data_IF_439515569038
#
_entry.id   IF_439515569038
#
_cell.length_a   1.000
_cell.length_b   1.000
_cell.length_c   1.000
_cell.angle_alpha   90.00
_cell.angle_beta   90.00
_cell.angle_gamma   90.00
#
_symmetry.space_group_name_H-M   'P 1'
#
loop_
_entity.id
_entity.type
_entity.pdbx_description
1 polymer ?
#
# COMPACT_ATOMS: atom_id res chain seq x y z
N UNK A 1 41.56 -4.04 40.92
CA UNK A 1 41.89 -4.24 39.43
C UNK A 1 41.13 -5.54 39.41
N UNK A 2 39.41 -5.07 39.15
CA UNK A 2 38.77 -4.28 38.59
C UNK A 2 38.86 -4.60 37.01
N UNK A 3 37.47 -5.10 36.29
CA UNK A 3 37.41 -5.06 35.37
C UNK A 3 38.12 -5.85 34.15
N UNK A 4 38.16 -6.63 33.88
CA UNK A 4 38.36 -7.75 32.91
C UNK A 4 37.48 -9.30 32.56
N UNK A 5 36.64 -9.51 33.42
CA UNK A 5 35.46 -10.69 33.07
C UNK A 5 34.20 -10.52 32.71
N UNK A 6 33.72 -9.60 33.03
CA UNK A 6 32.26 -9.10 32.65
C UNK A 6 31.65 -8.41 31.41
N UNK A 7 32.47 -8.21 30.58
CA UNK A 7 32.56 -7.67 29.35
C UNK A 7 32.51 -8.42 27.91
N UNK A 8 33.09 -9.33 28.02
CA UNK A 8 33.03 -10.80 27.04
C UNK A 8 31.66 -11.70 27.20
N UNK A 9 30.74 -11.53 27.90
CA UNK A 9 29.35 -12.13 28.05
C UNK A 9 27.99 -11.44 27.66
N UNK A 10 28.46 -9.65 27.30
CA UNK A 10 27.35 -9.12 27.10
C UNK A 10 27.63 -9.10 25.91
N UNK A 11 28.83 -9.51 25.03
CA UNK A 11 28.83 -9.24 23.20
C UNK A 11 28.17 -10.31 22.57
N UNK A 12 27.87 -11.48 23.64
CA UNK A 12 27.34 -12.36 22.64
C UNK A 12 25.58 -12.38 22.62
N UNK A 13 24.87 -11.45 23.58
CA UNK A 13 23.56 -11.06 23.37
C UNK A 13 23.07 -9.93 22.77
N UNK A 14 23.82 -9.14 22.18
CA UNK A 14 23.93 -7.91 21.28
C UNK A 14 24.16 -8.41 19.63
N UNK A 15 24.08 -9.83 19.43
CA UNK A 15 24.60 -10.08 18.16
C UNK A 15 23.39 -10.87 17.46
N UNK A 16 22.53 -10.94 18.36
CA UNK A 16 20.78 -11.91 17.72
C UNK A 16 19.67 -11.13 17.45
N UNK A 17 20.15 -9.93 17.38
CA UNK A 17 18.99 -8.68 16.65
C UNK A 17 19.72 -8.94 15.31
N UNK A 18 19.31 -10.37 14.65
CA UNK A 18 19.54 -10.23 13.52
C UNK A 18 18.23 -9.45 13.16
N UNK A 19 18.20 -8.29 12.31
CA UNK A 19 17.40 -7.41 11.68
C UNK A 19 16.71 -8.45 10.63
N UNK A 20 15.58 -9.24 10.90
CA UNK A 20 14.97 -10.18 9.83
C UNK A 20 14.54 -8.95 8.82
N UNK A 21 15.58 -8.55 7.93
CA UNK A 21 15.85 -8.13 6.73
C UNK A 21 14.39 -9.36 6.11
N UNK A 22 12.87 -8.97 5.98
CA UNK A 22 12.23 -9.28 5.57
C UNK A 22 12.73 -8.87 4.20
N UNK A 23 13.23 -9.32 3.28
CA UNK A 23 13.21 -9.11 1.74
C UNK A 23 11.87 -9.04 1.55
N UNK A 24 11.48 -7.98 1.42
CA UNK A 24 10.40 -7.55 0.96
C UNK A 24 10.79 -8.03 -0.38
N UNK A 25 9.69 -8.64 -0.91
CA UNK A 25 9.71 -9.09 -2.55
C UNK A 25 9.58 -7.77 -3.16
N UNK A 26 10.58 -7.22 -3.98
CA UNK A 26 10.11 -6.09 -4.98
C UNK A 26 8.52 -5.90 -5.31
N UNK A 27 8.03 -5.06 -5.16
CA UNK A 27 6.98 -4.91 -5.85
C UNK A 27 7.02 -4.72 -7.15
N UNK A 28 6.86 -5.35 -8.40
CA UNK A 28 7.17 -5.06 -9.92
C UNK A 28 5.91 -4.25 -10.28
N UNK A 29 6.01 -2.55 -11.04
CA UNK A 29 4.68 -1.99 -11.01
C UNK A 29 4.52 -2.28 -12.47
N UNK A 30 3.44 -2.21 -13.25
CA UNK A 30 3.27 -2.20 -14.55
C UNK A 30 3.52 -1.20 -15.28
N UNK A 31 3.77 0.20 -14.86
CA UNK A 31 3.42 1.01 -15.38
C UNK A 31 4.84 1.91 -14.06
N UNK A 32 5.36 2.87 -14.71
CA UNK A 32 6.29 4.03 -13.94
C UNK A 32 5.13 5.25 -13.02
N UNK A 33 6.02 5.05 -11.72
CA UNK A 33 4.87 5.48 -10.71
C UNK A 33 5.10 6.89 -10.99
N UNK A 34 4.04 7.48 -9.93
CA UNK A 34 4.44 9.26 -9.52
C UNK A 34 4.19 9.06 -8.18
N UNK A 35 3.58 8.48 -7.93
CA UNK A 35 3.14 8.91 -5.75
C UNK A 35 3.40 7.28 -5.08
N UNK A 36 3.77 6.99 -4.69
CA UNK A 36 4.10 5.69 -3.40
C UNK A 36 3.09 5.70 -2.12
N UNK A 37 2.74 5.34 -1.35
CA UNK A 37 1.74 5.44 -0.82
C UNK A 37 2.05 4.13 0.13
N UNK A 38 2.31 3.96 1.71
CA UNK A 38 2.47 2.77 2.35
C UNK A 38 1.35 2.98 3.55
N UNK A 39 1.04 1.65 4.07
CA UNK A 39 0.75 1.98 5.17
C UNK A 39 -0.42 0.59 5.67
N UNK A 40 -1.55 0.57 6.55
CA UNK A 40 -2.43 -0.79 6.64
C UNK A 40 -3.51 -0.34 6.52
N UNK A 41 -4.28 -2.09 6.02
CA UNK A 41 -5.59 -2.09 6.63
C UNK A 41 -5.93 -2.83 7.56
N UNK A 42 -6.81 -2.40 8.44
CA UNK A 42 -7.03 -3.04 9.68
C UNK A 42 -9.19 -3.40 9.31
N UNK A 43 -9.30 -4.80 9.83
CA UNK A 43 -10.58 -5.16 9.90
C UNK A 43 -10.46 -6.61 9.81
N UNK A 44 -12.07 -7.04 10.00
CA UNK A 44 -12.10 -8.17 10.09
C UNK A 44 -11.37 -9.05 10.86
N UNK A 45 -10.78 -8.62 12.14
CA UNK A 45 -9.89 -9.47 13.02
C UNK A 45 -8.44 -9.44 12.37
N UNK A 46 -8.13 -8.79 11.42
CA UNK A 46 -6.68 -8.76 10.71
C UNK A 46 -6.60 -7.20 10.57
N UNK A 47 -5.13 -7.31 10.30
CA UNK A 47 -4.28 -6.02 10.08
C UNK A 47 -3.71 -6.67 8.72
N UNK A 48 -3.63 -5.80 7.43
CA UNK A 48 -2.95 -6.37 6.12
C UNK A 48 -2.05 -5.01 6.06
N UNK A 49 -0.53 -5.01 5.84
CA UNK A 49 0.10 -4.05 5.37
C UNK A 49 -0.04 -3.89 3.91
N UNK A 50 -0.64 -2.66 3.13
CA UNK A 50 -0.63 -2.33 1.44
C UNK A 50 0.41 -1.39 1.16
N UNK A 51 0.58 -1.55 0.14
CA UNK A 51 1.28 -0.75 -0.38
C UNK A 51 0.45 -0.29 -1.88
N UNK A 52 0.17 1.25 -2.15
CA UNK A 52 -0.55 1.99 -3.31
C UNK A 52 0.47 2.57 -3.86
N UNK A 53 0.56 2.69 -5.22
CA UNK A 53 1.16 3.40 -6.22
C UNK A 53 0.34 4.00 -7.41
N UNK A 54 0.65 5.29 -7.73
CA UNK A 54 -0.47 5.92 -8.92
C UNK A 54 0.61 6.43 -9.77
N UNK A 55 -0.42 6.36 -11.16
CA UNK A 55 0.15 6.59 -12.29
C UNK A 55 -0.72 8.31 -12.61
N UNK A 56 -0.10 8.81 -12.12
CA UNK A 56 -1.07 10.34 -13.04
C UNK A 56 -1.57 10.17 -14.13
N UNK A 57 -2.60 10.17 -14.65
CA UNK A 57 -3.16 10.10 -16.16
C UNK A 57 -4.11 11.52 -15.77
N UNK A 58 -4.32 12.74 -16.25
CA UNK A 58 -4.58 13.53 -17.34
C UNK A 58 -5.59 14.71 -16.28
N UNK A 59 -4.89 14.74 -15.13
CA UNK A 59 -5.33 16.54 -14.73
C UNK A 59 -6.85 16.48 -14.24
N UNK A 60 -7.42 15.82 -14.90
CA UNK A 60 -8.96 16.00 -15.55
C UNK A 60 -10.09 15.33 -13.65
N UNK A 61 -8.81 15.00 -12.33
CA UNK A 61 -9.30 14.43 -11.23
C UNK A 61 -9.32 12.84 -11.51
N UNK A 62 -9.24 12.15 -12.87
CA UNK A 62 -8.88 10.88 -12.83
C UNK A 62 -8.05 10.14 -12.51
N UNK A 63 -7.98 9.26 -11.55
CA UNK A 63 -6.59 8.41 -11.13
C UNK A 63 -6.68 7.05 -11.80
N UNK A 64 -5.63 6.59 -11.79
CA UNK A 64 -5.06 5.47 -11.62
C UNK A 64 -4.17 5.06 -11.62
N UNK A 65 -3.85 3.24 -11.00
CA UNK A 65 -3.10 3.25 -10.02
C UNK A 65 -3.33 1.50 -9.66
N UNK A 66 -1.98 0.66 -9.29
CA UNK A 66 -1.89 -0.56 -8.35
C UNK A 66 -1.65 -0.43 -6.83
N UNK A 67 -2.18 -1.37 -6.50
CA UNK A 67 -2.19 -1.83 -4.78
C UNK A 67 -1.41 -3.40 -5.02
N UNK A 68 -1.20 -3.44 -3.78
CA UNK A 68 -0.76 -4.61 -2.95
C UNK A 68 -0.96 -4.81 -1.42
N UNK A 69 -1.38 -6.05 -1.18
CA UNK A 69 -1.31 -6.40 0.04
C UNK A 69 -0.99 -7.79 0.47
N UNK A 70 0.04 -8.11 1.76
CA UNK A 70 0.45 -9.07 1.96
C UNK A 70 1.18 -10.03 0.90
N UNK A 71 2.55 -10.80 1.30
CA UNK A 71 3.62 -11.80 1.04
C UNK A 71 3.36 -12.78 -0.35
N UNK A 72 3.33 -12.38 -1.39
CA UNK A 72 3.89 -13.29 -2.60
C UNK A 72 2.43 -13.90 -3.12
N UNK A 73 2.91 -13.98 -4.40
CA UNK A 73 2.41 -14.23 -5.45
C UNK A 73 1.26 -13.94 -6.91
N UNK A 74 0.77 -12.56 -6.24
CA UNK A 74 -0.27 -12.34 -7.31
C UNK A 74 -0.21 -10.86 -7.77
N UNK A 75 1.01 -10.58 -8.28
CA UNK A 75 1.10 -8.92 -8.87
C UNK A 75 0.44 -7.93 -7.58
N UNK A 76 0.62 -6.70 -8.58
CA UNK A 76 -0.47 -5.89 -8.40
C UNK A 76 -2.13 -5.58 -8.78
N UNK A 77 -3.02 -5.53 -8.13
CA UNK A 77 -4.03 -4.96 -8.43
C UNK A 77 -4.91 -3.69 -8.78
N UNK A 78 -4.92 -3.54 -9.87
CA UNK A 78 -5.27 -2.36 -10.61
C UNK A 78 -6.43 -1.95 -10.46
N UNK A 79 -6.28 -0.06 -10.26
CA UNK A 79 -7.72 0.23 -9.58
C UNK A 79 -7.59 1.53 -10.29
N UNK A 80 -8.80 2.57 -10.25
CA UNK A 80 -8.87 3.59 -11.47
C UNK A 80 -10.02 4.44 -10.30
N UNK A 81 -10.14 5.26 -10.37
CA UNK A 81 -11.50 6.12 -10.58
C UNK A 81 -10.76 8.09 -10.35
N UNK A 82 -11.71 8.27 -9.70
CA UNK A 82 -11.48 9.80 -9.30
C UNK A 82 -10.78 10.59 -7.65
N UNK A 83 -10.29 11.49 -8.00
CA UNK A 83 -9.29 12.35 -7.24
C UNK A 83 -10.39 13.76 -6.88
N UNK A 84 -11.11 14.27 -5.96
CA UNK A 84 -11.30 15.61 -5.99
C UNK A 84 -10.39 16.30 -5.02
N UNK A 85 -9.93 17.26 -5.78
CA UNK A 85 -8.70 18.47 -5.11
C UNK A 85 -9.18 19.39 -4.37
N UNK A 86 -10.55 19.86 -4.52
CA UNK A 86 -11.30 20.63 -3.35
C UNK A 86 -12.05 20.17 -2.46
N UNK A 87 -12.13 19.07 -2.45
CA UNK A 87 -12.36 18.21 -0.95
C UNK A 87 -11.28 16.96 -0.31
N UNK A 88 -10.69 16.96 -0.81
CA UNK A 88 -9.36 16.14 -0.94
C UNK A 88 -9.95 14.75 -0.87
N UNK A 89 -10.91 13.97 -1.44
CA UNK A 89 -11.32 12.74 -1.44
C UNK A 89 -10.98 12.00 -2.68
N UNK A 90 -11.03 10.65 -1.99
CA UNK A 90 -10.58 9.52 -3.33
C UNK A 90 -11.51 8.44 -3.47
N UNK A 91 -11.95 8.51 -4.39
CA UNK A 91 -12.83 6.77 -4.62
C UNK A 91 -12.09 6.19 -5.90
N UNK A 92 -11.61 5.15 -5.77
CA UNK A 92 -11.09 4.05 -6.51
C UNK A 92 -11.57 3.09 -6.44
N UNK A 93 -11.69 2.02 -7.77
CA UNK A 93 -12.42 0.95 -7.85
C UNK A 93 -11.52 -0.13 -8.54
N UNK A 94 -11.27 -1.13 -7.94
CA UNK A 94 -10.62 -2.30 -8.05
C UNK A 94 -10.95 -2.85 -10.54
N UNK A 95 -10.06 -3.13 -10.99
CA UNK A 95 -10.39 -3.87 -12.56
C UNK A 95 -9.51 -5.37 -12.45
N UNK A 96 -9.80 -5.22 -13.45
CA UNK A 96 -9.21 -6.50 -13.76
C UNK A 96 -9.08 -6.70 -15.26
N UNK A 97 -8.28 -6.66 -16.05
CA UNK A 97 -8.06 -6.55 -17.67
C UNK A 97 -7.62 -8.15 -18.08
N UNK A 98 -8.83 -8.17 -19.22
CA UNK A 98 -8.96 -9.57 -19.58
C UNK A 98 -7.18 -9.74 -21.03
N UNK A 99 -7.47 -11.23 -21.36
CA UNK A 99 -5.93 -11.17 -22.48
C UNK A 99 -6.59 -10.14 -23.51
N UNK A 100 -7.76 -9.82 -24.15
CA UNK A 100 -8.74 -8.65 -24.95
C UNK A 100 -8.03 -7.38 -24.67
N UNK A 101 -7.83 -7.10 -23.23
CA UNK A 101 -7.99 -5.69 -22.90
C UNK A 101 -8.59 -4.95 -22.18
N UNK A 102 -9.67 -5.81 -22.04
CA UNK A 102 -10.87 -5.21 -21.65
C UNK A 102 -11.04 -4.95 -20.05
N UNK A 103 -11.37 -3.71 -19.39
CA UNK A 103 -11.64 -3.78 -18.16
C UNK A 103 -12.81 -4.45 -17.79
N UNK A 104 -12.73 -5.53 -16.85
CA UNK A 104 -13.85 -5.60 -15.84
C UNK A 104 -13.39 -5.47 -14.65
N UNK A 105 -14.41 -4.74 -13.96
CA UNK A 105 -14.43 -3.91 -12.67
C UNK A 105 -15.02 -4.92 -11.49
N UNK A 106 -14.52 -5.00 -10.41
CA UNK A 106 -14.96 -5.86 -9.27
C UNK A 106 -15.23 -4.76 -8.46
N UNK A 107 -16.51 -5.58 -7.71
CA UNK A 107 -16.82 -4.27 -6.99
C UNK A 107 -16.05 -4.40 -5.58
N UNK A 108 -14.93 -3.59 -5.82
CA UNK A 108 -13.67 -3.55 -5.09
C UNK A 108 -13.83 -2.06 -4.90
N UNK A 109 -13.96 -1.24 -3.67
CA UNK A 109 -13.71 -0.03 -3.71
C UNK A 109 -12.60 1.03 -2.70
N UNK A 110 -11.88 1.51 -2.57
CA UNK A 110 -11.20 2.58 -1.83
C UNK A 110 -11.75 4.03 -1.82
N UNK A 111 -12.76 4.28 -0.39
CA UNK A 111 -12.97 5.36 -0.28
C UNK A 111 -12.46 5.65 0.46
N UNK A 112 -11.68 7.65 0.35
CA UNK A 112 -11.04 8.02 1.43
C UNK A 112 -10.25 9.44 1.22
N UNK A 113 -10.19 10.18 2.43
CA UNK A 113 -9.56 11.59 2.29
C UNK A 113 -8.25 11.74 2.71
N UNK A 114 -7.46 12.74 1.83
CA UNK A 114 -6.15 13.26 1.77
C UNK A 114 -6.09 14.38 2.86
N UNK A 115 -5.69 14.40 3.89
CA UNK A 115 -5.11 15.26 4.95
C UNK A 115 -3.72 14.74 5.53
N UNK A 116 -2.99 16.16 6.00
CA UNK A 116 -1.48 15.93 6.37
C UNK A 116 -0.66 14.56 6.01
N UNK A 117 -0.65 14.73 4.28
CA UNK A 117 0.11 13.76 4.11
C UNK A 117 -0.28 12.35 3.80
N UNK A 118 -0.94 11.79 4.72
CA UNK A 118 -1.82 10.68 4.73
C UNK A 118 -3.29 10.60 3.75
N UNK A 119 -3.71 9.57 3.68
CA UNK A 119 -5.18 9.00 2.40
C UNK A 119 -5.29 7.71 3.86
N UNK A 120 -6.94 8.26 4.34
CA UNK A 120 -7.87 7.31 5.24
C UNK A 120 -8.93 7.64 4.89
N UNK A 121 -9.34 5.71 5.31
CA UNK A 121 -10.76 5.92 4.67
C UNK A 121 -10.93 4.18 4.77
N UNK A 122 -11.93 3.65 3.87
CA UNK A 122 -12.27 2.87 3.79
C UNK A 122 -12.51 1.56 2.68
N UNK A 123 -12.05 0.22 2.42
CA UNK A 123 -11.54 -0.31 1.94
C UNK A 123 -12.89 -1.53 1.88
N UNK A 124 -14.04 -1.42 1.00
CA UNK A 124 -14.85 -1.96 0.68
C UNK A 124 -15.24 -3.21 -0.09
N UNK A 125 -14.90 -4.60 -0.10
CA UNK A 125 -15.34 -5.53 -0.55
C UNK A 125 -16.28 -5.60 -0.72
N UNK A 126 -17.65 -5.85 -1.60
CA UNK A 126 -19.12 -6.12 -1.37
C UNK A 126 -19.29 -6.95 -1.95
N UNK A 127 -19.01 -8.38 -2.38
CA UNK A 127 -19.09 -9.56 -2.93
C UNK A 127 -18.54 -10.47 -0.89
N UNK A 128 -18.28 -10.09 -0.18
CA UNK A 128 -17.93 -10.55 1.13
C UNK A 128 -18.50 -10.33 1.97
N UNK A 129 -19.56 -8.68 1.80
CA UNK A 129 -19.77 -7.67 2.92
C UNK A 129 -19.13 -7.28 3.64
N UNK A 130 -17.20 -7.06 3.54
CA UNK A 130 -16.14 -6.74 4.52
C UNK A 130 -16.05 -5.63 4.30
N UNK A 131 -15.71 -4.69 5.51
CA UNK A 131 -15.26 -3.53 5.05
C UNK A 131 -13.66 -3.44 6.07
N UNK A 132 -12.60 -2.73 5.82
CA UNK A 132 -11.29 -2.40 6.13
C UNK A 132 -11.05 -1.15 6.29
N UNK A 133 -10.90 -0.72 7.26
CA UNK A 133 -10.38 0.92 7.43
C UNK A 133 -8.69 1.03 6.86
N UNK A 134 -8.46 1.82 6.04
CA UNK A 134 -7.32 2.06 5.33
C UNK A 134 -6.54 2.99 6.05
N UNK A 135 -5.44 3.29 6.26
CA UNK A 135 -4.70 4.02 6.49
C UNK A 135 -3.27 4.01 5.87
N UNK A 136 -3.25 5.10 4.76
CA UNK A 136 -1.53 5.15 3.91
C UNK A 136 -0.93 6.40 4.04
N UNK A 137 0.36 6.12 3.88
CA UNK A 137 1.18 7.71 3.80
C UNK A 137 1.79 7.74 2.90
N UNK A 138 2.12 8.79 2.06
CA UNK A 138 3.17 9.50 0.90
C UNK A 138 4.45 9.64 1.13
N UNK A 139 4.75 7.98 0.37
CA UNK A 139 6.29 8.06 0.91
C UNK A 139 7.39 7.93 0.03
N UNK A 140 6.82 8.17 -0.88
CA UNK A 140 7.75 8.93 -2.43
C UNK A 140 6.82 9.30 -3.02
N UNK A 141 7.80 10.55 -3.98
CA UNK A 141 7.49 11.33 -5.37
C UNK A 141 8.22 11.00 -6.57
N UNK A 142 7.98 10.75 -7.34
CA UNK A 142 9.09 10.38 -8.44
C UNK A 142 9.06 11.20 -9.36
N UNK A 143 9.56 11.68 -10.03
CA UNK A 143 10.25 12.94 -11.13
C UNK A 143 9.37 12.28 -12.62
N UNK A 144 8.61 13.09 -12.98
CA UNK A 144 7.90 12.58 -14.52
C UNK A 144 9.63 12.48 -15.25
#
# INVERSE_FOLDING_TARGET
MKQFSKILFVAIFLGSFMLSSQASAQVTWKKPLHFLYKGTMTGNGKTLYITMGFYWDNNDGKVAGEYYYGSGKNGTIDFDGYYNAKTKTLAVSEFITNDNGERRYVRNTFEGKSAGGWYKGRFIIESEKKVYNFAVKLIKVYKR
#
